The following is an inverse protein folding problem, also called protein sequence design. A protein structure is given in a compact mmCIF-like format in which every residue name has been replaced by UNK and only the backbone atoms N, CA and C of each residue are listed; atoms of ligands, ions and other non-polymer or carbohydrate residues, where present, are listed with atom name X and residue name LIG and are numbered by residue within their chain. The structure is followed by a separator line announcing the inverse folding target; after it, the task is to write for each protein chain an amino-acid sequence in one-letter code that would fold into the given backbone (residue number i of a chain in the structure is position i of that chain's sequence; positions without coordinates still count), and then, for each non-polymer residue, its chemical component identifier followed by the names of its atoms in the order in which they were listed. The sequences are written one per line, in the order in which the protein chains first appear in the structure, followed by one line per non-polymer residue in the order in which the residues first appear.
data_IF_389259959571
#
_entry.id   IF_389259959571
#
_cell.length_a   1.000
_cell.length_b   1.000
_cell.length_c   1.000
_cell.angle_alpha   90.00
_cell.angle_beta   90.00
_cell.angle_gamma   90.00
#
_symmetry.space_group_name_H-M   'P 1'
#
loop_
_entity.id
_entity.type
_entity.pdbx_description
1 polymer ?
#
# COMPACT_ATOMS: atom_id res chain seq x y z
N UNK A 1 -20.30 7.05 -16.93
CA UNK A 1 -20.81 6.33 -15.53
C UNK A 1 -21.99 5.86 -15.69
N UNK A 2 -22.41 4.83 -15.71
CA UNK A 2 -23.65 4.63 -15.63
C UNK A 2 -24.05 4.13 -14.56
N UNK A 3 -23.38 3.58 -13.55
CA UNK A 3 -23.74 3.37 -11.70
C UNK A 3 -22.08 3.72 -11.50
N UNK A 4 -22.03 4.72 -10.92
CA UNK A 4 -20.75 4.67 -10.01
C UNK A 4 -20.60 4.04 -8.68
N UNK A 5 -22.05 4.04 -8.45
CA UNK A 5 -22.21 3.66 -6.90
C UNK A 5 -22.22 2.05 -7.23
N UNK A 6 -22.33 1.14 -8.40
CA UNK A 6 -21.91 0.08 -8.64
C UNK A 6 -21.43 -0.68 -8.85
N UNK A 7 -19.88 0.30 -9.71
CA UNK A 7 -18.74 0.46 -10.30
C UNK A 7 -17.81 0.46 -8.54
N UNK A 8 -18.09 1.35 -7.68
CA UNK A 8 -17.61 1.40 -6.29
C UNK A 8 -17.66 -0.11 -5.77
N UNK A 9 -18.54 -0.54 -5.55
CA UNK A 9 -19.25 -2.06 -4.59
C UNK A 9 -19.14 -2.82 -5.27
N UNK A 10 -18.48 -3.35 -6.54
CA UNK A 10 -18.26 -4.44 -7.42
C UNK A 10 -16.30 -4.35 -6.94
N UNK A 11 -15.81 -3.49 -7.66
CA UNK A 11 -14.75 -2.98 -7.53
C UNK A 11 -13.68 -2.73 -6.44
N UNK A 12 -14.22 -2.12 -5.39
CA UNK A 12 -13.99 -1.47 -4.03
C UNK A 12 -13.35 -0.35 -4.16
N UNK A 13 -13.75 0.29 -4.82
CA UNK A 13 -13.01 1.57 -5.03
C UNK A 13 -13.96 2.37 -6.04
N UNK A 14 -14.30 3.73 -5.37
CA UNK A 14 -14.88 4.90 -5.66
C UNK A 14 -13.89 5.63 -6.42
N UNK A 15 -14.54 5.77 -7.54
CA UNK A 15 -13.13 6.61 -8.58
C UNK A 15 -14.11 8.25 -8.52
N UNK A 16 -13.57 9.71 -8.40
CA UNK A 16 -13.84 10.70 -8.28
C UNK A 16 -12.94 11.09 -8.93
N UNK A 17 -13.37 12.84 -8.80
CA UNK A 17 -12.51 13.81 -9.31
C UNK A 17 -12.60 14.79 -8.61
N UNK A 18 -11.25 16.02 -8.19
CA UNK A 18 -11.47 16.56 -7.66
C UNK A 18 -11.87 17.97 -8.56
N UNK A 19 -12.27 19.19 -7.95
CA UNK A 19 -13.15 20.55 -8.50
C UNK A 19 -11.27 21.24 -9.51
N UNK A 20 -10.30 20.66 -9.44
CA UNK A 20 -9.11 21.07 -10.43
C UNK A 20 -9.22 19.74 -11.46
N UNK A 21 -9.92 18.68 -11.44
CA UNK A 21 -10.36 17.96 -12.57
C UNK A 21 -8.67 16.50 -12.26
N UNK A 22 -8.08 16.65 -10.89
CA UNK A 22 -7.04 16.14 -10.86
C UNK A 22 -8.22 14.57 -10.10
N UNK A 23 -7.68 13.19 -10.67
CA UNK A 23 -8.50 11.63 -10.65
C UNK A 23 -7.90 11.39 -8.75
N UNK A 24 -8.77 10.90 -8.35
CA UNK A 24 -8.78 10.96 -6.73
C UNK A 24 -9.70 9.51 -6.78
N UNK A 25 -8.97 8.12 -6.40
CA UNK A 25 -9.50 6.67 -6.01
C UNK A 25 -9.28 6.81 -4.47
N UNK A 26 -10.48 5.77 -4.11
CA UNK A 26 -11.41 6.12 -2.63
C UNK A 26 -11.06 4.50 -2.60
N UNK A 27 -10.27 3.59 -1.93
CA UNK A 27 -10.06 2.17 -1.79
C UNK A 27 -11.35 2.09 -0.56
N UNK A 28 -12.28 0.80 -0.92
CA UNK A 28 -13.17 0.80 -0.25
C UNK A 28 -12.85 -0.26 1.12
N UNK A 29 -11.90 -0.47 1.96
CA UNK A 29 -10.69 -1.01 3.17
C UNK A 29 -11.95 -3.08 3.50
N UNK A 30 -11.21 -3.61 2.82
CA UNK A 30 -12.01 -4.83 3.12
C UNK A 30 -11.43 -5.69 4.73
N UNK A 31 -10.49 -5.36 4.05
CA UNK A 31 -9.19 -6.40 5.03
C UNK A 31 -8.77 -5.88 6.70
N UNK A 32 -8.56 -6.77 7.30
CA UNK A 32 -8.34 -6.14 8.90
C UNK A 32 -6.78 -5.61 9.18
N UNK A 33 -5.93 -5.46 7.65
CA UNK A 33 -4.43 -5.16 7.29
C UNK A 33 -4.74 -3.85 6.83
N UNK A 34 -5.85 -3.29 6.36
CA UNK A 34 -6.22 -1.87 5.92
C UNK A 34 -7.00 -0.79 7.04
N UNK A 35 -7.33 -1.33 8.09
CA UNK A 35 -7.79 -0.85 9.05
C UNK A 35 -6.49 -0.27 10.01
N UNK A 36 -5.75 -1.52 10.13
CA UNK A 36 -4.91 -0.94 10.95
C UNK A 36 -3.92 -0.47 10.37
N UNK A 37 -3.53 -0.28 8.75
CA UNK A 37 -2.78 0.49 8.22
C UNK A 37 -3.40 1.90 8.36
N UNK A 38 -4.57 2.47 8.23
CA UNK A 38 -5.36 3.62 8.51
C UNK A 38 -5.25 4.29 9.73
N UNK A 39 -5.28 3.05 10.74
CA UNK A 39 -4.98 3.31 12.43
C UNK A 39 -3.49 3.89 12.59
N UNK A 40 -2.31 3.49 12.07
CA UNK A 40 -1.40 4.00 11.85
C UNK A 40 -1.27 4.86 11.04
N UNK A 41 -1.67 5.07 10.14
CA UNK A 41 -1.79 6.51 9.77
C UNK A 41 -1.23 8.03 10.41
N UNK A 42 0.02 8.49 9.89
CA UNK A 42 0.63 9.41 10.13
C UNK A 42 0.75 10.73 9.52
N UNK A 43 0.80 12.19 10.40
CA UNK A 43 1.27 13.51 9.51
C UNK A 43 1.88 13.27 8.82
N UNK A 44 2.27 13.29 7.49
CA UNK A 44 3.63 13.99 6.58
C UNK A 44 3.24 15.20 6.15
N UNK A 45 4.41 16.07 6.42
CA UNK A 45 4.04 17.63 6.06
C UNK A 45 4.54 17.07 4.09
N UNK A 46 4.16 18.26 4.07
CA UNK A 46 4.01 18.45 2.64
C UNK A 46 3.92 19.79 2.26
N UNK A 47 5.26 20.35 1.77
CA UNK A 47 5.41 22.12 2.02
C UNK A 47 5.37 22.83 3.15
N UNK A 48 5.60 23.85 3.16
CA UNK A 48 5.38 24.59 4.63
C UNK A 48 4.33 24.36 5.66
N UNK A 49 3.11 24.13 4.90
CA UNK A 49 1.86 24.76 5.54
C UNK A 49 0.26 23.42 5.62
N UNK A 50 1.11 22.01 4.62
CA UNK A 50 -0.08 21.25 4.27
C UNK A 50 0.71 19.88 4.92
N UNK A 51 -0.08 19.21 5.86
CA UNK A 51 0.13 17.71 6.23
C UNK A 51 -1.30 16.98 5.65
N UNK A 52 -0.55 15.72 4.74
CA UNK A 52 -1.31 14.80 4.50
C UNK A 52 -1.35 13.44 5.80
N UNK A 53 -2.26 12.63 5.84
CA UNK A 53 -2.02 11.41 6.83
C UNK A 53 -1.56 10.60 5.54
N UNK A 54 -0.60 9.71 5.63
CA UNK A 54 -0.21 8.86 4.96
C UNK A 54 0.34 7.19 5.59
N UNK A 55 0.37 6.56 5.37
CA UNK A 55 0.41 5.05 5.45
C UNK A 55 1.71 5.36 6.19
N UNK A 56 2.42 4.17 6.87
CA UNK A 56 4.14 3.80 7.11
C UNK A 56 4.50 3.41 5.77
N UNK A 57 5.99 3.30 5.59
CA UNK A 57 6.86 2.69 4.70
C UNK A 57 6.58 1.19 4.52
N UNK A 58 6.65 1.15 5.88
CA UNK A 58 5.78 -0.79 6.06
C UNK A 58 5.10 -1.18 5.33
N UNK A 59 3.69 -0.33 5.70
CA UNK A 59 1.99 -0.66 5.01
C UNK A 59 2.44 -0.08 3.53
N UNK A 60 2.57 0.75 2.89
CA UNK A 60 2.97 0.77 1.65
C UNK A 60 3.81 0.09 1.28
N UNK A 61 4.72 -1.01 1.66
CA UNK A 61 5.12 -2.21 1.16
C UNK A 61 4.41 -3.14 0.94
N UNK A 62 3.40 -3.52 2.41
CA UNK A 62 2.60 -4.71 2.43
C UNK A 62 1.65 -4.45 1.40
N UNK A 63 0.90 -3.08 1.03
CA UNK A 63 0.08 -2.82 0.15
C UNK A 63 0.86 -2.96 -1.66
N UNK A 64 2.04 -2.76 -1.96
CA UNK A 64 2.55 -3.31 -3.12
C UNK A 64 2.85 -4.38 -3.32
N UNK A 65 3.20 -4.84 -2.36
CA UNK A 65 3.51 -6.46 -2.76
C UNK A 65 2.37 -7.08 -3.06
N UNK A 66 1.81 -7.13 -1.84
CA UNK A 66 0.38 -7.61 -1.94
C UNK A 66 -0.24 -7.46 -3.27
N UNK A 67 -0.35 -6.18 -3.98
CA UNK A 67 -0.76 -5.89 -5.26
C UNK A 67 -0.10 -6.05 -6.78
N UNK A 68 1.61 -6.88 -6.14
CA UNK A 68 2.58 -7.61 -7.10
C UNK A 68 2.72 -7.36 -8.67
N UNK A 69 1.72 -6.50 -8.97
CA UNK A 69 1.87 -5.92 -10.62
C UNK A 69 3.20 -5.53 -10.64
N UNK A 70 3.94 -5.59 -12.07
CA UNK A 70 5.35 -4.96 -11.98
C UNK A 70 6.10 -3.92 -11.91
N UNK A 71 5.14 -2.88 -12.27
CA UNK A 71 5.22 -1.26 -11.45
C UNK A 71 5.45 -1.47 -10.18
N UNK A 72 4.94 -2.05 -9.13
CA UNK A 72 4.85 -2.02 -8.23
C UNK A 72 6.13 -2.55 -7.35
N UNK A 73 7.03 -3.33 -7.87
CA UNK A 73 8.31 -3.22 -7.68
C UNK A 73 9.23 -2.42 -7.38
N UNK A 74 9.08 -1.47 -8.34
CA UNK A 74 10.38 -0.46 -8.21
C UNK A 74 9.88 0.23 -7.06
N UNK A 75 8.55 0.31 -6.97
CA UNK A 75 8.41 1.10 -5.56
C UNK A 75 9.17 0.34 -4.52
N UNK A 76 8.72 -1.01 -4.21
CA UNK A 76 9.26 -1.70 -3.13
C UNK A 76 11.07 -1.86 -3.22
N UNK A 77 11.43 -1.92 -4.20
CA UNK A 77 12.87 -1.99 -3.76
C UNK A 77 13.41 -0.14 -3.90
N UNK A 78 12.61 0.93 -4.48
CA UNK A 78 12.78 2.13 -4.06
C UNK A 78 12.70 2.61 -2.58
N UNK A 79 11.77 1.56 -1.84
CA UNK A 79 11.35 1.82 -0.24
C UNK A 79 12.40 1.50 0.42
N UNK A 80 12.88 0.21 0.11
CA UNK A 80 13.74 -0.95 0.84
C UNK A 80 15.11 0.01 0.81
N UNK A 81 15.88 0.19 -0.38
CA UNK A 81 17.39 1.14 -0.45
C UNK A 81 17.05 2.19 0.42
N UNK A 82 15.88 3.05 0.41
CA UNK A 82 15.90 4.48 1.33
C UNK A 82 16.04 4.15 2.87
N UNK A 83 15.14 3.00 3.43
CA UNK A 83 15.11 2.67 4.74
C UNK A 83 15.10 1.68 5.22
N UNK A 84 15.61 0.63 4.57
CA UNK A 84 16.42 -0.80 5.15
C UNK A 84 17.11 -0.78 6.66
N UNK A 85 17.46 -0.13 7.11
CA UNK A 85 17.89 0.18 8.63
C UNK A 85 17.08 0.39 9.47
N UNK A 86 15.76 1.15 9.09
CA UNK A 86 14.93 1.49 9.74
C UNK A 86 13.39 0.95 9.57
N UNK A 87 13.27 0.19 8.45
CA UNK A 87 12.11 -0.83 8.25
C UNK A 87 12.18 -1.79 9.18
N UNK A 88 10.39 -1.65 9.91
CA UNK A 88 10.10 -2.85 10.78
C UNK A 88 10.01 -4.25 10.15
N UNK A 89 10.71 -5.00 9.89
CA UNK A 89 10.71 -6.64 9.58
C UNK A 89 9.45 -6.73 9.84
N UNK A 90 9.36 -7.61 11.27
CA UNK A 90 8.44 -8.10 11.53
C UNK A 90 7.22 -7.18 11.58
N UNK A 91 6.68 -6.58 11.76
CA UNK A 91 5.86 -5.65 11.31
C UNK A 91 4.97 -6.08 9.92
N UNK A 92 5.82 -5.73 8.80
CA UNK A 92 5.72 -6.19 7.56
C UNK A 92 5.44 -7.36 7.36
N UNK A 93 5.91 -8.48 7.58
CA UNK A 93 6.02 -10.07 7.73
C UNK A 93 4.51 -10.08 8.49
N UNK A 94 4.11 -10.00 9.62
CA UNK A 94 2.76 -10.44 9.89
C UNK A 94 1.58 -9.87 9.59
N UNK A 95 1.84 -8.51 8.86
CA UNK A 95 0.83 -8.17 7.89
C UNK A 95 0.77 -8.35 6.89
N UNK A 96 1.85 -8.74 6.03
CA UNK A 96 1.81 -9.59 4.76
C UNK A 96 1.30 -10.64 4.22
N UNK A 97 2.06 -11.87 5.38
CA UNK A 97 2.02 -13.22 5.25
C UNK A 97 0.32 -13.78 5.15
N UNK A 98 -0.60 -13.23 5.91
CA UNK A 98 -1.87 -13.64 5.85
C UNK A 98 -2.65 -13.55 4.42
N UNK A 99 -2.21 -12.18 4.43
CA UNK A 99 -2.58 -11.51 2.68
C UNK A 99 -2.38 -12.47 1.44
N UNK A 100 -0.70 -12.66 1.55
CA UNK A 100 -0.15 -13.75 0.57
C UNK A 100 -0.82 -15.06 0.91
N UNK A 101 -1.00 -16.24 1.89
CA UNK A 101 -1.75 -17.04 2.06
C UNK A 101 -2.87 -16.83 1.32
N UNK A 102 -3.92 -15.70 1.78
CA UNK A 102 -4.45 -15.50 1.44
C UNK A 102 -5.33 -15.86 -0.59
N UNK A 103 -4.37 -14.88 -0.86
CA UNK A 103 -4.22 -14.81 -2.77
C UNK A 103 -3.19 -15.67 -3.27
N UNK A 104 -3.22 -16.66 -2.39
CA UNK A 104 -2.18 -17.47 -2.99
C UNK A 104 -0.47 -17.25 -3.90
N UNK A 105 -0.12 -15.98 -3.01
CA UNK A 105 1.08 -15.59 -4.12
C UNK A 105 1.84 -15.17 -3.23
N UNK A 106 2.32 -16.24 -2.06
CA UNK A 106 3.26 -16.47 -1.46
C UNK A 106 4.92 -16.29 -2.03
N UNK A 107 5.21 -16.46 -3.31
CA UNK A 107 6.29 -15.89 -3.39
C UNK A 107 7.04 -14.97 -4.24
N UNK A 108 5.71 -14.15 -3.72
CA UNK A 108 6.03 -12.33 -3.67
C UNK A 108 6.97 -11.95 -2.41
N UNK A 109 6.51 -12.64 -1.22
CA UNK A 109 7.50 -12.65 -0.05
C UNK A 109 9.08 -13.18 -0.30
N UNK A 110 9.21 -14.36 -0.78
CA UNK A 110 10.63 -14.67 -1.41
C UNK A 110 10.89 -13.25 -2.27
N UNK A 111 10.24 -13.03 -3.09
CA UNK A 111 11.45 -11.68 -4.39
C UNK A 111 11.71 -10.50 -3.40
N UNK A 112 10.29 -9.93 -2.26
CA UNK A 112 11.22 -8.96 -1.37
C UNK A 112 12.11 -8.93 -0.52
N UNK A 113 12.04 -10.65 -0.12
CA UNK A 113 13.48 -11.18 0.76
C UNK A 113 14.46 -10.84 -0.06
N UNK A 114 14.33 -11.43 -1.20
CA UNK A 114 15.46 -11.32 -1.70
C UNK A 114 16.33 -9.69 -1.93
N UNK A 115 15.30 -9.07 -1.83
CA UNK A 115 15.78 -7.18 -2.61
C UNK A 115 16.41 -7.00 -0.72
N UNK A 116 15.70 -7.48 0.34
CA UNK A 116 16.38 -7.42 1.66
C UNK A 116 17.52 -8.38 1.72
N UNK A 117 18.33 -8.79 0.92
CA UNK A 117 19.64 -9.89 1.00
C UNK A 117 20.38 -8.81 -0.09
N UNK A 118 19.78 -8.41 -1.24
CA UNK A 118 20.71 -8.21 -2.45
C UNK A 118 21.74 -6.38 -2.18
N UNK A 119 22.20 -6.13 -0.32
CA UNK A 119 22.89 -5.18 -0.16
C UNK A 119 23.59 -5.50 1.37
#
# INVERSE_FOLDING_TARGET
MDDARDFALRHRVLLLRAANAVPIDVALGALPFEERAAERASRWRIGEDLHLLTCSPEDLLVHKVFAGRDRDWIDVEGVIERRRDTLDRELINAELRPLLELNDSMPHLVRMDALFDRT
#
